data_IF_071415641628
#
_entry.id   IF_071415641628
#
_cell.length_a   1.000
_cell.length_b   1.000
_cell.length_c   1.000
_cell.angle_alpha   90.00
_cell.angle_beta   90.00
_cell.angle_gamma   90.00
#
_symmetry.space_group_name_H-M   'P 1'
#
loop_
_entity.id
_entity.type
_entity.pdbx_description
1 polymer ?
#
# COMPACT_ATOMS: atom_id res chain seq x y z
N UNK A 1 5.16 9.51 16.90
CA UNK A 1 4.97 9.71 15.62
C UNK A 1 3.76 9.64 14.82
N UNK A 2 2.96 10.19 13.78
CA UNK A 2 2.08 10.12 12.92
C UNK A 2 2.54 8.99 11.54
N UNK A 3 1.98 8.07 11.40
CA UNK A 3 2.11 7.52 10.28
C UNK A 3 1.45 8.72 9.10
N UNK A 4 2.51 8.03 7.90
CA UNK A 4 1.81 9.23 7.10
C UNK A 4 0.67 8.69 6.03
N UNK A 5 -0.51 8.81 5.94
CA UNK A 5 -1.33 8.79 4.73
C UNK A 5 -1.33 9.04 3.49
N UNK A 6 -1.81 8.27 2.60
CA UNK A 6 -1.85 8.74 0.80
C UNK A 6 -2.77 8.13 0.72
N UNK A 7 -3.70 8.72 -0.36
CA UNK A 7 -4.50 8.66 -1.17
C UNK A 7 -4.11 8.46 -2.90
N UNK A 8 -3.29 7.95 -3.11
CA UNK A 8 -2.71 7.68 -4.35
C UNK A 8 -2.40 6.26 -5.18
N UNK A 9 -4.01 5.81 -4.66
CA UNK A 9 -4.05 4.01 -4.66
C UNK A 9 -4.31 4.83 -6.49
N UNK A 10 -3.36 3.47 -7.37
CA UNK A 10 -3.58 4.00 -8.84
C UNK A 10 -4.22 2.78 -9.53
N UNK A 11 -4.00 1.49 -8.81
CA UNK A 11 -4.83 -0.24 -9.44
C UNK A 11 -4.87 -1.31 -8.10
N UNK A 12 -5.98 -1.85 -8.19
CA UNK A 12 -5.35 -2.72 -7.14
C UNK A 12 -5.95 -4.18 -8.28
N UNK A 13 -5.46 -5.55 -8.23
CA UNK A 13 -5.68 -6.66 -8.82
C UNK A 13 -4.86 -7.69 -8.29
N UNK A 14 -5.69 -8.62 -8.09
CA UNK A 14 -5.43 -10.44 -7.60
C UNK A 14 -4.02 -10.44 -6.14
N UNK A 15 -4.91 -9.66 -5.27
CA UNK A 15 -3.70 -8.87 -3.95
C UNK A 15 -2.98 -8.11 -3.83
N UNK A 16 -2.54 -7.34 -4.85
CA UNK A 16 -1.77 -6.57 -5.00
C UNK A 16 -2.28 -4.95 -4.79
N UNK A 17 -1.89 -4.25 -4.89
CA UNK A 17 -2.00 -2.38 -4.76
C UNK A 17 -0.93 -1.87 -5.21
N UNK A 18 -0.93 -1.20 -6.21
CA UNK A 18 -0.47 0.02 -6.78
C UNK A 18 -0.54 1.14 -6.62
N UNK A 19 0.49 1.66 -5.70
CA UNK A 19 0.37 3.41 -5.13
C UNK A 19 1.61 3.66 -5.91
N UNK A 20 1.25 5.63 -6.06
CA UNK A 20 2.11 6.59 -6.65
C UNK A 20 2.23 7.62 -5.64
N UNK A 21 3.34 8.10 -5.83
CA UNK A 21 3.62 9.49 -5.12
C UNK A 21 3.42 9.47 -3.80
N UNK A 22 4.48 8.20 -3.57
CA UNK A 22 4.52 7.51 -1.93
C UNK A 22 6.14 7.69 -0.97
N UNK A 23 6.17 9.83 -1.07
CA UNK A 23 7.74 9.27 -0.47
C UNK A 23 8.30 8.72 0.61
N UNK A 24 9.18 8.05 0.51
CA UNK A 24 9.74 7.52 1.72
C UNK A 24 8.85 6.50 2.81
N UNK A 25 8.62 5.84 1.68
CA UNK A 25 8.13 4.27 1.35
C UNK A 25 9.30 3.27 0.63
N UNK A 26 9.96 2.22 1.59
CA UNK A 26 10.61 1.63 1.03
C UNK A 26 10.47 0.00 1.10
N UNK A 27 11.02 -0.60 0.84
CA UNK A 27 10.89 -2.23 -0.05
C UNK A 27 10.92 -2.76 1.97
N UNK A 28 9.76 -4.02 1.77
CA UNK A 28 9.71 -4.45 3.12
C UNK A 28 8.92 -3.66 4.19
N UNK A 29 8.52 -2.35 3.87
CA UNK A 29 7.71 -1.79 4.86
C UNK A 29 6.46 -2.28 5.14
N UNK A 30 6.09 -2.26 6.41
CA UNK A 30 4.69 -2.42 6.73
C UNK A 30 3.64 -1.67 6.06
N UNK A 31 2.52 -1.75 5.72
CA UNK A 31 1.40 -0.80 5.51
C UNK A 31 0.08 -1.41 6.02
N UNK A 32 -0.74 -0.37 6.09
CA UNK A 32 -1.89 -0.74 6.47
C UNK A 32 -2.68 0.26 5.52
N UNK A 33 -3.79 -0.14 4.65
CA UNK A 33 -4.78 0.01 3.67
C UNK A 33 -6.11 -0.06 4.32
N UNK A 34 -6.54 1.40 3.89
CA UNK A 34 -8.38 1.51 4.50
C UNK A 34 -8.96 1.98 2.97
N UNK A 35 -9.99 1.27 2.50
CA UNK A 35 -11.11 1.19 1.59
C UNK A 35 -12.07 2.03 2.01
N UNK A 36 -12.87 2.17 0.72
CA UNK A 36 -14.09 3.20 0.65
C UNK A 36 -14.99 3.34 1.62
N UNK A 37 -14.90 1.70 2.34
CA UNK A 37 -16.35 0.82 3.26
C UNK A 37 -15.48 1.41 4.59
N UNK A 38 -14.32 1.87 5.10
CA UNK A 38 -13.37 1.98 6.42
C UNK A 38 -12.78 0.85 6.17
N UNK A 39 -12.89 -0.40 6.08
CA UNK A 39 -12.18 -1.80 5.99
C UNK A 39 -10.83 -1.56 6.01
N UNK A 40 -10.18 -2.24 6.94
CA UNK A 40 -8.75 -1.88 7.18
C UNK A 40 -7.96 -3.15 6.46
N UNK A 41 -7.10 -3.22 5.89
CA UNK A 41 -6.16 -4.54 5.66
C UNK A 41 -4.66 -4.32 5.91
N UNK A 42 -3.78 -5.44 6.05
CA UNK A 42 -2.18 -5.91 6.41
C UNK A 42 -1.68 -5.42 4.82
N UNK A 43 -0.39 -5.06 4.70
CA UNK A 43 -0.14 -5.45 3.34
C UNK A 43 1.52 -4.66 3.88
N UNK A 44 2.52 -5.31 2.71
CA UNK A 44 3.75 -5.77 2.72
C UNK A 44 4.32 -4.74 1.40
N UNK A 45 5.09 -4.14 1.35
CA UNK A 45 6.19 -3.32 0.13
C UNK A 45 6.71 -4.64 -0.73
N UNK A 46 6.84 -4.92 -1.65
CA UNK A 46 7.03 -6.10 -2.31
C UNK A 46 7.82 -5.24 -3.44
N UNK A 47 7.70 -4.22 -4.29
CA UNK A 47 8.42 -3.49 -4.90
C UNK A 47 8.47 -1.81 -4.42
N UNK A 48 9.64 -1.24 -5.14
CA UNK A 48 9.37 0.51 -4.66
C UNK A 48 10.73 0.61 -6.07
N UNK A 49 10.11 1.79 -6.47
CA UNK A 49 10.84 2.56 -7.95
C UNK A 49 10.30 3.64 -7.74
N UNK A 50 10.86 4.47 -8.44
CA UNK A 50 10.74 6.02 -7.99
C UNK A 50 9.49 6.32 -9.06
N UNK A 51 8.89 5.71 -10.04
CA UNK A 51 8.01 5.85 -10.59
C UNK A 51 6.34 5.02 -10.30
N UNK A 52 5.95 4.16 -9.57
CA UNK A 52 5.41 3.11 -8.56
C UNK A 52 5.78 2.42 -7.64
N UNK A 53 5.05 2.15 -6.57
CA UNK A 53 5.30 0.84 -5.43
C UNK A 53 4.02 -0.11 -5.51
N UNK A 54 4.76 -1.21 -5.61
CA UNK A 54 3.73 -2.43 -5.29
C UNK A 54 3.43 -2.66 -3.68
N UNK A 55 2.22 -3.24 -3.59
CA UNK A 55 1.97 -3.77 -1.92
C UNK A 55 0.98 -4.74 -2.23
N UNK A 56 1.72 -6.02 -1.58
CA UNK A 56 1.33 -7.19 -1.39
C UNK A 56 0.04 -7.15 -0.48
N UNK A 57 -1.07 -7.30 -0.85
CA UNK A 57 -1.90 -7.08 0.27
C UNK A 57 -2.37 -8.71 1.28
N UNK A 58 -2.41 -8.62 2.18
CA UNK A 58 -2.94 -9.85 3.26
C UNK A 58 -4.19 -9.94 3.31
N UNK A 59 -5.30 -11.14 3.05
CA UNK A 59 -6.86 -11.42 3.09
C UNK A 59 -7.03 -11.37 4.45
N UNK A 60 -7.80 -10.46 5.06
CA UNK A 60 -8.55 -10.82 6.45
C UNK A 60 -9.40 -12.32 6.02
N UNK A 61 -8.64 -13.39 6.69
CA UNK A 61 -9.24 -14.60 7.06
C UNK A 61 -10.50 -14.48 7.38
#
# INVERSE_FOLDING_TARGET
MSAKEYRTAASARGGLLVVKDVPGVAFGDRVQIRDGAGHKRNGQVIRCSNAEVLIQVYDTG
#
